data_IF_458341788209
#
_entry.id   IF_458341788209
#
_cell.length_a   1.000
_cell.length_b   1.000
_cell.length_c   1.000
_cell.angle_alpha   90.00
_cell.angle_beta   90.00
_cell.angle_gamma   90.00
#
_symmetry.space_group_name_H-M   'P 1'
#
loop_
_entity.id
_entity.type
_entity.pdbx_description
1 polymer ?
#
# COMPACT_ATOMS: atom_id res chain seq x y z
N UNK A 1 -3.62 16.40 28.11
CA UNK A 1 -3.56 17.46 27.85
C UNK A 1 -4.36 17.97 26.37
N UNK A 2 -4.89 19.11 26.66
CA UNK A 2 -5.54 19.55 25.11
C UNK A 2 -4.76 19.97 24.29
N UNK A 3 -4.66 19.55 23.07
CA UNK A 3 -4.03 19.75 21.58
C UNK A 3 -4.09 21.17 21.31
N UNK A 4 -3.07 21.66 21.11
CA UNK A 4 -2.80 23.71 20.59
C UNK A 4 -3.64 23.10 19.27
N UNK A 5 -4.18 23.76 18.53
CA UNK A 5 -4.73 24.42 17.64
C UNK A 5 -3.55 23.74 16.19
N UNK A 6 -2.59 24.06 16.24
CA UNK A 6 -1.73 24.15 15.65
C UNK A 6 -1.25 22.17 15.60
N UNK A 7 -1.18 21.76 16.49
CA UNK A 7 -1.18 20.22 17.16
C UNK A 7 -2.40 19.37 16.20
N UNK A 8 -3.82 20.12 16.43
CA UNK A 8 -4.66 19.53 16.10
C UNK A 8 -4.63 19.61 14.52
N UNK A 9 -4.41 20.69 14.14
CA UNK A 9 -4.24 21.03 12.39
C UNK A 9 -3.03 19.78 11.80
N UNK A 10 -1.98 19.65 12.79
CA UNK A 10 -0.99 19.00 12.42
C UNK A 10 -1.77 17.40 12.39
N UNK A 11 -2.53 17.08 12.80
CA UNK A 11 -2.84 15.43 12.89
C UNK A 11 -3.56 15.95 11.61
N UNK A 12 -4.62 16.16 11.37
CA UNK A 12 -5.11 16.37 10.37
C UNK A 12 -4.49 16.40 8.82
N UNK A 13 -3.29 17.23 8.83
CA UNK A 13 -2.90 17.61 7.74
C UNK A 13 -2.00 15.80 7.44
N UNK A 14 -1.61 15.28 8.75
CA UNK A 14 -0.65 14.24 8.70
C UNK A 14 -1.43 13.16 8.09
N UNK A 15 -2.94 12.67 7.99
CA UNK A 15 -3.81 11.62 7.55
C UNK A 15 -4.25 11.88 5.98
N UNK A 16 -3.60 12.63 5.33
CA UNK A 16 -3.58 13.26 3.64
C UNK A 16 -2.49 12.20 2.99
N UNK A 17 -1.29 12.40 3.62
CA UNK A 17 -0.31 11.73 3.30
C UNK A 17 0.65 10.91 3.96
N UNK A 18 0.22 10.55 5.06
CA UNK A 18 1.00 10.58 5.90
C UNK A 18 2.63 11.21 6.35
N UNK A 19 2.82 12.24 5.95
CA UNK A 19 4.00 12.49 5.74
C UNK A 19 4.60 13.97 7.04
N UNK A 20 5.26 13.37 8.17
CA UNK A 20 5.15 14.44 9.26
C UNK A 20 5.64 15.63 8.87
N UNK A 21 6.76 15.57 7.57
CA UNK A 21 7.33 17.41 7.81
C UNK A 21 6.57 17.77 6.81
N UNK A 22 5.72 17.70 5.67
CA UNK A 22 4.80 18.60 4.70
C UNK A 22 3.89 18.90 5.71
N UNK A 23 3.10 17.40 6.52
CA UNK A 23 1.91 17.90 7.51
C UNK A 23 2.21 19.36 8.84
N UNK A 24 3.50 19.34 9.32
CA UNK A 24 3.70 19.99 10.01
C UNK A 24 4.27 21.78 9.26
N UNK A 25 4.46 21.77 7.85
CA UNK A 25 4.45 22.74 7.06
C UNK A 25 2.97 23.66 7.12
N UNK A 26 2.20 22.44 6.42
CA UNK A 26 0.93 22.80 6.14
C UNK A 26 -0.02 23.18 7.52
N UNK A 27 0.61 22.59 8.69
CA UNK A 27 0.30 23.14 9.72
C UNK A 27 0.60 24.29 10.58
N UNK A 28 2.04 25.20 9.82
CA UNK A 28 1.51 26.46 10.02
C UNK A 28 3.26 25.92 10.65
N UNK A 29 4.06 25.06 10.88
CA UNK A 29 5.04 25.50 11.80
C UNK A 29 6.28 25.54 10.51
N UNK A 30 7.80 26.02 11.18
CA UNK A 30 8.40 26.45 10.12
C UNK A 30 9.49 25.55 8.97
N UNK A 31 9.03 25.78 7.79
CA UNK A 31 9.86 24.69 6.90
C UNK A 31 11.21 24.49 6.85
N UNK A 32 11.87 25.15 7.83
CA UNK A 32 13.24 24.96 8.41
C UNK A 32 13.86 23.68 9.21
N UNK A 33 12.63 23.95 10.15
CA UNK A 33 12.40 23.17 11.50
C UNK A 33 11.15 22.18 11.14
N UNK A 34 10.64 21.76 10.05
CA UNK A 34 9.55 21.10 9.88
C UNK A 34 9.70 19.65 10.14
N UNK A 35 10.89 18.75 9.90
CA UNK A 35 11.42 17.66 10.03
C UNK A 35 11.60 16.96 11.36
N UNK A 36 12.89 18.00 12.10
CA UNK A 36 12.37 17.71 13.26
C UNK A 36 11.40 18.32 14.38
N UNK A 37 10.12 19.38 13.73
CA UNK A 37 9.00 19.40 14.66
C UNK A 37 8.15 18.47 14.45
N UNK A 38 7.76 17.55 12.89
CA UNK A 38 7.19 16.81 12.69
C UNK A 38 7.57 14.90 13.45
N UNK A 39 8.58 14.58 13.82
CA UNK A 39 9.27 13.97 14.37
C UNK A 39 8.82 13.72 15.87
N UNK A 40 8.79 14.94 16.49
CA UNK A 40 8.88 15.50 18.06
C UNK A 40 7.55 15.84 18.41
N UNK A 41 6.24 15.78 16.99
CA UNK A 41 4.74 16.27 17.24
C UNK A 41 4.28 14.06 16.84
N UNK A 42 5.01 13.64 16.48
CA UNK A 42 4.42 11.81 16.01
C UNK A 42 4.90 11.49 16.90
N UNK A 43 5.98 11.55 18.08
CA UNK A 43 6.58 10.88 19.27
C UNK A 43 5.43 11.56 20.32
N UNK A 44 4.55 12.73 20.49
CA UNK A 44 3.44 13.32 21.67
C UNK A 44 2.62 12.20 21.37
N UNK A 45 2.32 11.64 22.74
CA UNK A 45 1.26 10.30 22.63
C UNK A 45 -0.10 11.32 22.80
N UNK A 46 -0.41 12.96 22.97
CA UNK A 46 -1.47 13.52 22.50
C UNK A 46 -1.88 13.39 21.46
N UNK A 47 -0.89 13.38 20.88
CA UNK A 47 -1.04 13.65 19.05
C UNK A 47 -1.38 12.34 18.46
N UNK A 48 -0.61 11.00 18.99
CA UNK A 48 -0.87 10.03 18.72
C UNK A 48 -2.24 9.53 18.75
N UNK A 49 -2.39 9.69 20.13
CA UNK A 49 -4.01 9.43 20.52
C UNK A 49 -4.99 10.20 19.29
N UNK A 50 -5.04 11.34 19.06
CA UNK A 50 -5.75 11.95 17.97
C UNK A 50 -5.68 11.55 16.93
N UNK A 51 -4.12 10.87 15.97
CA UNK A 51 -4.09 10.32 14.92
C UNK A 51 -5.28 9.27 14.50
N UNK A 52 -4.96 8.43 16.18
CA UNK A 52 -5.57 6.80 15.77
C UNK A 52 -6.76 6.77 15.97
N UNK A 53 -7.71 7.83 17.21
CA UNK A 53 -8.82 8.35 16.67
C UNK A 53 -9.57 8.82 15.62
N UNK A 54 -8.81 9.53 14.40
CA UNK A 54 -9.51 9.74 13.62
C UNK A 54 -9.21 8.54 12.18
N UNK A 55 -8.21 8.36 12.31
CA UNK A 55 -8.36 7.03 11.90
C UNK A 55 -9.84 6.20 11.59
N UNK A 56 -9.53 5.35 13.05
CA UNK A 56 -11.05 4.71 13.57
C UNK A 56 -11.82 5.05 12.91
N UNK A 57 -12.20 6.77 13.37
CA UNK A 57 -13.35 7.16 12.88
C UNK A 57 -13.37 7.31 11.57
N UNK A 58 -12.45 7.29 10.60
CA UNK A 58 -12.45 7.19 8.77
C UNK A 58 -13.00 6.11 8.49
N UNK A 59 -12.09 4.80 9.13
CA UNK A 59 -12.00 3.85 8.75
C UNK A 59 -13.43 3.05 9.12
N UNK A 60 -14.08 3.60 10.24
CA UNK A 60 -15.68 3.69 10.81
C UNK A 60 -16.41 4.03 9.55
N UNK A 61 -16.52 5.44 9.18
CA UNK A 61 -17.29 6.25 8.35
C UNK A 61 -17.62 4.96 6.88
N UNK A 62 -16.09 5.11 6.38
CA UNK A 62 -15.59 4.45 5.05
C UNK A 62 -15.93 2.96 5.10
N UNK A 63 -16.06 2.07 6.24
CA UNK A 63 -16.11 0.72 6.10
C UNK A 63 -14.96 0.33 5.43
N UNK A 64 -13.59 1.05 5.39
CA UNK A 64 -12.31 0.99 4.47
C UNK A 64 -11.35 0.67 5.94
N UNK A 65 -10.63 -0.57 6.51
CA UNK A 65 -9.31 -0.74 7.16
C UNK A 65 -8.44 -1.46 6.26
N UNK A 66 -7.52 -1.49 7.02
CA UNK A 66 -5.93 -2.22 6.21
C UNK A 66 -6.42 -3.28 5.78
N UNK A 67 -6.96 -4.31 6.90
CA UNK A 67 -7.24 -5.59 7.06
C UNK A 67 -8.22 -5.72 5.57
N UNK A 68 -9.03 -5.02 5.30
CA UNK A 68 -10.09 -4.99 4.83
C UNK A 68 -9.24 -4.90 3.33
N UNK A 69 -8.19 -4.06 2.82
CA UNK A 69 -7.65 -3.68 1.46
C UNK A 69 -6.91 -5.05 1.73
N UNK A 70 -6.33 -5.51 2.52
CA UNK A 70 -5.31 -6.60 2.54
C UNK A 70 -6.23 -8.16 1.82
N UNK A 71 -6.88 -8.34 2.96
CA UNK A 71 -7.84 -9.63 2.60
C UNK A 71 -8.26 -9.24 1.19
N UNK A 72 -8.61 -8.23 0.38
CA UNK A 72 -9.05 -8.17 -1.32
C UNK A 72 -7.91 -8.54 -1.92
N UNK A 73 -6.87 -7.78 -1.50
CA UNK A 73 -5.43 -8.23 -2.49
C UNK A 73 -5.21 -9.79 -1.83
N UNK A 74 -5.32 -10.45 -0.66
CA UNK A 74 -5.09 -11.72 -0.90
C UNK A 74 -6.00 -12.47 -1.78
N UNK A 75 -7.69 -12.40 -1.67
CA UNK A 75 -8.36 -13.08 -3.11
C UNK A 75 -7.89 -13.07 -4.04
N UNK A 76 -6.86 -12.07 -4.72
CA UNK A 76 -6.56 -12.08 -5.89
C UNK A 76 -5.17 -13.16 -5.88
N UNK A 77 -4.44 -12.85 -4.90
CA UNK A 77 -3.05 -13.39 -4.85
C UNK A 77 -2.91 -14.76 -4.81
N UNK A 78 -3.86 -15.22 -3.79
CA UNK A 78 -4.22 -16.93 -3.82
C UNK A 78 -5.26 -17.30 -4.75
N UNK A 79 -5.66 -16.69 -5.69
CA UNK A 79 -6.71 -17.41 -6.32
C UNK A 79 -5.76 -18.27 -6.95
N UNK A 80 -6.72 -19.50 -7.07
CA UNK A 80 -6.15 -20.47 -8.18
C UNK A 80 -7.37 -20.65 -9.04
N UNK A 81 -6.81 -20.96 -10.63
CA UNK A 81 -8.01 -21.12 -11.64
C UNK A 81 -8.63 -22.17 -11.77
N UNK A 82 -8.11 -23.55 -10.65
CA UNK A 82 -9.34 -24.55 -10.67
C UNK A 82 -10.39 -24.46 -9.76
N UNK A 83 -10.02 -23.55 -9.12
CA UNK A 83 -11.28 -22.86 -8.32
C UNK A 83 -12.56 -22.40 -9.09
N UNK A 84 -12.10 -21.66 -10.39
CA UNK A 84 -13.14 -20.81 -11.11
C UNK A 84 -13.59 -21.84 -12.29
N UNK A 85 -12.41 -22.80 -12.96
CA UNK A 85 -13.00 -23.75 -13.91
C UNK A 85 -12.96 -25.07 -13.57
N UNK A 86 -13.54 -25.59 -14.51
CA UNK A 86 -13.58 -27.52 -14.26
C UNK A 86 -12.28 -27.54 -15.47
N UNK A 87 -12.57 -29.26 -15.29
CA UNK A 87 -11.62 -29.53 -16.26
C UNK A 87 -12.08 -29.79 -17.61
N UNK A 88 -13.19 -29.32 -18.12
CA UNK A 88 -13.53 -29.19 -19.54
C UNK A 88 -13.56 -27.53 -20.05
N UNK A 89 -12.97 -27.08 -19.11
CA UNK A 89 -13.07 -25.22 -19.52
C UNK A 89 -13.91 -24.47 -19.03
N UNK A 90 -14.93 -25.15 -18.73
CA UNK A 90 -16.30 -24.71 -18.04
C UNK A 90 -16.05 -23.89 -16.86
N UNK A 91 -16.42 -22.68 -16.61
CA UNK A 91 -16.95 -22.17 -15.51
C UNK A 91 -17.68 -23.13 -13.96
N UNK A 92 -17.36 -23.32 -13.31
CA UNK A 92 -18.01 -24.06 -12.01
C UNK A 92 -19.36 -23.29 -12.15
N UNK A 93 -20.39 -24.31 -11.29
CA UNK A 93 -21.18 -23.20 -10.63
C UNK A 93 -21.52 -22.88 -9.47
N UNK A 94 -20.30 -23.13 -8.54
CA UNK A 94 -20.37 -23.20 -7.11
C UNK A 94 -19.45 -22.29 -7.10
N UNK A 95 -18.26 -21.09 -8.05
CA UNK A 95 -17.53 -20.09 -7.77
C UNK A 95 -17.73 -19.02 -6.58
N UNK A 96 -16.89 -19.38 -5.56
CA UNK A 96 -17.27 -18.61 -4.66
C UNK A 96 -17.14 -16.83 -4.71
N UNK A 97 -17.93 -15.59 -3.71
CA UNK A 97 -17.61 -14.76 -4.38
C UNK A 97 -16.34 -14.18 -4.18
N UNK A 98 -15.47 -14.80 -3.27
CA UNK A 98 -14.42 -14.20 -3.30
C UNK A 98 -12.93 -14.74 -4.26
N UNK A 99 -13.60 -15.70 -4.59
CA UNK A 99 -13.24 -16.16 -6.03
C UNK A 99 -13.35 -15.26 -7.04
N UNK A 100 -14.51 -14.71 -7.50
CA UNK A 100 -14.99 -14.15 -7.96
C UNK A 100 -14.10 -12.17 -8.39
N UNK A 101 -13.64 -11.89 -6.86
CA UNK A 101 -12.74 -11.12 -7.17
C UNK A 101 -11.47 -11.25 -7.87
N UNK A 102 -11.48 -12.39 -8.43
CA UNK A 102 -10.01 -12.23 -8.89
C UNK A 102 -10.20 -11.96 -10.71
N UNK A 103 -11.60 -12.33 -11.00
CA UNK A 103 -11.61 -11.72 -12.57
C UNK A 103 -12.10 -10.50 -13.14
N UNK A 104 -11.38 -10.00 -14.05
CA UNK A 104 -11.18 -8.44 -14.08
C UNK A 104 -12.85 -8.26 -15.11
N UNK A 105 -13.01 -9.50 -15.73
CA UNK A 105 -14.25 -9.20 -16.70
C UNK A 105 -14.49 -10.83 -17.53
N UNK A 106 -15.49 -10.73 -17.77
CA UNK A 106 -16.20 -12.03 -17.93
C UNK A 106 -17.14 -11.87 -19.27
N UNK A 107 -17.24 -12.84 -20.46
CA UNK A 107 -17.99 -12.04 -21.63
C UNK A 107 -18.38 -13.98 -21.97
N UNK A 108 -19.82 -13.61 -22.11
CA UNK A 108 -20.34 -14.93 -22.53
C UNK A 108 -21.06 -14.88 -23.79
N UNK A 109 -20.98 -15.80 -25.18
CA UNK A 109 -21.38 -16.23 -26.29
C UNK A 109 -22.27 -17.26 -26.08
N UNK A 110 -23.10 -17.31 -26.89
CA UNK A 110 -23.88 -18.51 -27.73
C UNK A 110 -23.87 -18.48 -28.89
N UNK A 111 -23.04 -19.49 -29.60
CA UNK A 111 -22.37 -19.73 -31.29
C UNK A 111 -23.52 -21.27 -31.24
N UNK A 112 -24.39 -20.49 -31.99
CA UNK A 112 -25.38 -21.90 -33.06
C UNK A 112 -24.56 -22.92 -34.06
N UNK A 113 -23.69 -23.90 -33.32
CA UNK A 113 -23.09 -24.92 -34.21
C UNK A 113 -24.34 -26.05 -35.20
N UNK A 114 -23.94 -26.52 -36.23
CA UNK A 114 -24.43 -27.74 -36.52
C UNK A 114 -25.12 -29.18 -35.84
N UNK A 115 -24.37 -28.66 -34.23
CA UNK A 115 -24.34 -30.16 -33.75
C UNK A 115 -25.57 -29.18 -32.44
N UNK A 116 -25.96 -28.30 -32.40
CA UNK A 116 -26.57 -27.18 -31.14
C UNK A 116 -26.32 -26.62 -30.98
N UNK A 117 -26.92 -26.27 -30.04
CA UNK A 117 -26.04 -24.22 -28.76
C UNK A 117 -24.81 -24.85 -27.65
N UNK A 118 -24.10 -23.74 -28.63
CA UNK A 118 -22.27 -24.35 -27.74
C UNK A 118 -22.25 -22.87 -26.89
N UNK A 119 -22.26 -22.60 -25.76
CA UNK A 119 -22.08 -21.70 -24.45
C UNK A 119 -20.54 -21.67 -24.76
N UNK A 120 -19.90 -20.47 -25.29
CA UNK A 120 -18.50 -20.29 -25.29
C UNK A 120 -18.18 -18.82 -23.98
N UNK A 121 -17.54 -19.12 -22.96
CA UNK A 121 -17.32 -17.96 -21.93
C UNK A 121 -15.86 -18.18 -22.12
N UNK A 122 -15.40 -16.55 -22.25
CA UNK A 122 -14.35 -15.91 -22.04
C UNK A 122 -13.93 -15.02 -20.85
N UNK A 123 -12.96 -14.89 -19.90
CA UNK A 123 -12.42 -14.39 -18.67
C UNK A 123 -11.23 -14.04 -18.76
N UNK A 124 -11.28 -13.05 -18.30
CA UNK A 124 -9.63 -12.39 -18.00
C UNK A 124 -9.35 -12.40 -16.44
N UNK A 125 -8.32 -12.76 -16.26
CA UNK A 125 -8.03 -12.70 -14.51
C UNK A 125 -7.36 -11.47 -14.41
N UNK A 126 -7.59 -10.95 -13.20
CA UNK A 126 -6.73 -9.32 -12.44
C UNK A 126 -4.96 -10.15 -12.26
N UNK A 127 -4.27 -8.68 -12.02
CA UNK A 127 -2.76 -9.88 -12.53
C UNK A 127 -2.46 -10.00 -10.85
N UNK A 128 -2.14 -11.36 -10.50
CA UNK A 128 -1.67 -12.28 -9.91
C UNK A 128 -0.15 -11.67 -9.15
N UNK A 129 0.68 -11.50 -9.58
CA UNK A 129 1.68 -10.70 -9.73
C UNK A 129 1.57 -9.58 -8.98
N UNK A 130 0.64 -8.80 -9.42
CA UNK A 130 0.98 -7.30 -8.66
C UNK A 130 0.40 -7.10 -7.93
N UNK A 131 -0.88 -8.33 -7.55
CA UNK A 131 -1.58 -8.43 -5.88
C UNK A 131 -0.23 -8.83 -5.15
N UNK A 132 0.39 -10.25 -5.35
CA UNK A 132 1.75 -10.30 -4.17
C UNK A 132 2.53 -9.11 -4.48
N UNK A 133 3.09 -8.27 -5.06
CA UNK A 133 4.18 -7.23 -5.03
C UNK A 133 3.40 -6.52 -4.23
N UNK A 134 2.04 -6.00 -4.18
CA UNK A 134 1.36 -4.88 -3.03
C UNK A 134 1.28 -5.64 -1.77
N UNK A 135 1.54 -7.09 -1.56
CA UNK A 135 1.54 -7.73 -0.27
C UNK A 135 2.60 -7.65 0.27
N UNK A 136 3.76 -8.06 -0.62
CA UNK A 136 5.20 -8.54 -0.52
C UNK A 136 5.22 -7.02 0.26
N UNK A 137 5.06 -6.00 -0.31
CA UNK A 137 5.58 -4.25 0.31
C UNK A 137 5.24 -4.07 1.31
N UNK A 138 3.59 -4.32 1.36
CA UNK A 138 2.94 -4.50 2.98
C UNK A 138 2.87 -4.63 3.78
N UNK A 139 3.69 -5.87 3.87
CA UNK A 139 4.64 -7.13 4.68
C UNK A 139 6.40 -6.99 4.48
N UNK A 140 6.88 -5.56 4.08
CA UNK A 140 7.94 -5.23 4.14
C UNK A 140 9.02 -6.36 3.79
N UNK A 141 8.41 -7.30 2.56
CA UNK A 141 9.33 -8.34 2.16
C UNK A 141 10.46 -7.85 1.24
N UNK A 142 10.03 -6.98 0.75
CA UNK A 142 11.27 -5.96 -0.56
C UNK A 142 11.37 -4.99 0.22
N UNK A 143 12.67 -4.68 0.80
CA UNK A 143 13.90 -3.80 0.89
C UNK A 143 14.47 -3.41 -0.56
N UNK A 144 14.09 -2.48 -0.59
CA UNK A 144 15.47 -1.85 -1.83
C UNK A 144 16.69 -1.28 -0.93
N UNK A 145 17.40 -2.24 -1.25
CA UNK A 145 18.77 -2.20 -0.75
C UNK A 145 19.09 -0.73 -1.47
N UNK A 146 19.42 0.58 -1.02
CA UNK A 146 20.28 1.81 -1.85
C UNK A 146 21.70 1.26 -1.07
N UNK A 147 22.44 0.44 -2.30
CA UNK A 147 24.40 0.87 -1.56
C UNK A 147 24.19 2.01 -1.66
N UNK A 148 24.42 3.01 -0.62
CA UNK A 148 25.02 4.36 -0.83
C UNK A 148 26.58 3.93 -0.98
N UNK A 149 27.21 3.34 -2.15
CA UNK A 149 28.29 3.41 -2.33
C UNK A 149 29.29 4.35 -2.45
N UNK A 150 28.31 5.63 -2.88
CA UNK A 150 28.97 6.79 -2.77
C UNK A 150 29.69 7.21 -1.67
N UNK A 151 29.13 6.99 -0.72
CA UNK A 151 30.03 7.30 0.86
C UNK A 151 31.22 7.18 1.43
N UNK A 152 31.15 5.85 0.59
CA UNK A 152 32.38 5.25 1.39
C UNK A 152 33.57 5.91 0.67
N UNK A 153 33.03 6.32 -0.67
CA UNK A 153 34.60 6.80 -1.76
C UNK A 153 34.34 8.37 -1.33
N UNK A 154 33.93 8.80 -0.69
CA UNK A 154 33.96 10.53 -0.28
C UNK A 154 34.50 10.42 1.13
N UNK A 155 34.37 9.32 2.48
CA UNK A 155 34.95 9.25 3.48
C UNK A 155 36.36 8.76 3.26
N UNK A 156 36.57 7.67 1.82
CA UNK A 156 38.25 8.03 2.06
C UNK A 156 38.97 8.61 1.17
N UNK A 157 38.23 9.84 0.43
CA UNK A 157 38.60 10.32 0.32
C UNK A 157 38.94 11.98 1.48
N UNK A 158 38.43 12.20 2.17
CA UNK A 158 38.18 13.04 3.66
C UNK A 158 39.74 12.08 4.55
N UNK A 159 39.67 10.84 4.83
CA UNK A 159 40.69 10.43 5.40
C UNK A 159 41.75 10.94 4.84
N UNK A 160 42.11 10.48 3.38
CA UNK A 160 43.18 11.07 3.30
C UNK A 160 43.58 12.54 2.83
N UNK A 161 42.88 13.05 2.81
CA UNK A 161 42.56 14.99 3.09
C UNK A 161 43.31 15.48 4.24
N UNK A 162 42.88 14.31 5.59
CA UNK A 162 42.96 14.32 6.52
C UNK A 162 44.26 14.10 7.44
N UNK A 163 44.70 13.00 6.19
CA UNK A 163 46.28 12.72 6.61
C UNK A 163 47.47 13.63 6.29
N UNK A 164 46.81 13.85 5.01
CA UNK A 164 48.20 14.85 4.17
C UNK A 164 48.03 16.41 5.00
N UNK A 165 47.09 16.64 5.83
CA UNK A 165 47.18 18.17 6.63
C UNK A 165 48.06 17.90 7.91
N UNK A 166 48.18 16.13 8.22
CA UNK A 166 48.90 16.20 9.48
C UNK A 166 50.27 16.04 9.67
N UNK A 167 51.11 15.88 8.08
CA UNK A 167 52.05 16.16 7.87
C UNK A 167 52.83 17.31 7.48
#
# INVERSE_FOLDING_TARGET
MALTEKQKRFAEEYLMDLNATQAAIRAGYSAKTANEQGSRLLANVSIQKAISKAIAERSCRTKISQDRVVNELAKIAFLNIADIIDQNGNMKSNVSRDDMAGIEWMRSRGIETENGYVKETEFRLTSKLKALELLGRHLGMFTDRVELSGLQAEQGKLDDLIQQLRE
#
